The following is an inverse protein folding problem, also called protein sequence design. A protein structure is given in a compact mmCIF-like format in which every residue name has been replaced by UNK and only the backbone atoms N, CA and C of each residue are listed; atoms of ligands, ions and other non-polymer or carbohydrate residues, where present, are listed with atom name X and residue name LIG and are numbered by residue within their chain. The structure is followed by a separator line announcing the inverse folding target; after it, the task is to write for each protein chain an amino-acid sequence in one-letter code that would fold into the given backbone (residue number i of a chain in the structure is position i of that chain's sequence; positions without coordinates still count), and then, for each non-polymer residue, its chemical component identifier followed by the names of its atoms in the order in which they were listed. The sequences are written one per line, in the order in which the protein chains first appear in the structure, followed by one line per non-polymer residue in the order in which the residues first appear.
data_IF_905643723161
#
_entry.id   IF_905643723161
#
_cell.length_a   1.000
_cell.length_b   1.000
_cell.length_c   1.000
_cell.angle_alpha   90.00
_cell.angle_beta   90.00
_cell.angle_gamma   90.00
#
_symmetry.space_group_name_H-M   'P 1'
#
loop_
_entity.id
_entity.type
_entity.pdbx_description
1 polymer ?
#
# COMPACT_ATOMS: atom_id res chain seq x y z
N UNK A 1 -14.28 4.28 8.91
CA UNK A 1 -12.82 4.51 8.49
C UNK A 1 -12.37 2.93 8.80
N UNK A 2 -11.57 2.29 7.66
CA UNK A 2 -11.20 1.01 7.10
C UNK A 2 -9.88 0.76 8.23
N UNK A 3 -9.03 0.64 9.16
CA UNK A 3 -8.10 -0.08 9.26
C UNK A 3 -7.74 -1.48 9.03
N UNK A 4 -7.09 -2.24 8.70
CA UNK A 4 -6.83 -3.42 7.99
C UNK A 4 -5.35 -3.55 7.41
N UNK A 5 -4.78 -5.38 8.28
CA UNK A 5 -3.66 -6.08 7.66
C UNK A 5 -4.52 -6.98 6.85
N UNK A 6 -4.35 -6.79 5.44
CA UNK A 6 -4.97 -8.50 4.44
C UNK A 6 -3.92 -9.44 5.11
N UNK A 7 -4.04 -10.33 4.43
CA UNK A 7 -3.28 -11.30 4.64
C UNK A 7 -1.93 -11.72 3.55
N UNK A 8 -0.83 -11.72 3.81
CA UNK A 8 0.35 -11.83 3.24
C UNK A 8 0.19 -13.14 2.12
N UNK A 9 -0.43 -13.82 2.18
CA UNK A 9 -0.25 -15.35 1.67
C UNK A 9 -0.52 -15.33 0.00
N UNK A 10 0.07 -16.17 -0.50
CA UNK A 10 0.15 -16.21 -2.15
C UNK A 10 -1.43 -16.92 -2.76
N UNK A 11 -1.26 -16.92 -4.07
CA UNK A 11 -2.63 -17.28 -4.85
C UNK A 11 -3.14 -18.61 -4.04
N UNK A 12 -5.11 -17.96 -4.01
CA UNK A 12 -5.48 -19.81 -3.84
C UNK A 12 -5.25 -20.29 -5.35
N UNK A 13 -5.11 -21.42 -5.92
CA UNK A 13 -4.76 -22.17 -7.10
C UNK A 13 -5.67 -23.98 -6.84
N UNK A 14 -6.47 -23.56 -7.31
CA UNK A 14 -6.62 -25.49 -7.04
C UNK A 14 -5.87 -26.06 -7.91
N UNK A 15 -5.38 -27.37 -7.35
CA UNK A 15 -4.45 -27.89 -8.71
C UNK A 15 -4.84 -29.44 -8.86
N UNK A 16 -5.63 -30.01 -10.09
CA UNK A 16 -6.13 -31.10 -10.80
C UNK A 16 -4.96 -31.35 -11.30
N UNK A 17 -5.37 -33.06 -10.85
CA UNK A 17 -4.34 -33.90 -11.59
C UNK A 17 -4.90 -35.11 -12.34
N UNK A 18 -4.21 -34.96 -13.62
CA UNK A 18 -5.19 -35.64 -14.82
C UNK A 18 -5.06 -37.12 -14.59
N UNK A 19 -5.80 -38.13 -15.42
CA UNK A 19 -5.33 -39.55 -14.73
C UNK A 19 -4.13 -39.73 -15.39
N UNK A 20 -3.44 -38.97 -16.45
CA UNK A 20 -2.10 -39.08 -16.95
C UNK A 20 -1.49 -38.58 -16.30
N UNK A 21 -1.52 -37.83 -14.60
CA UNK A 21 -0.41 -37.61 -13.58
C UNK A 21 -0.08 -36.11 -13.99
N UNK A 22 -0.33 -35.36 -15.37
CA UNK A 22 -0.37 -34.09 -15.55
C UNK A 22 -0.90 -33.01 -14.05
N UNK A 23 -0.31 -31.71 -13.20
CA UNK A 23 -0.59 -30.84 -12.74
C UNK A 23 -1.42 -29.85 -13.68
N UNK A 24 -2.47 -29.78 -13.59
CA UNK A 24 -3.35 -28.31 -13.74
C UNK A 24 -3.04 -27.34 -13.02
N UNK A 25 -2.76 -25.98 -13.10
CA UNK A 25 -2.96 -25.75 -11.93
C UNK A 25 -4.13 -24.43 -12.22
N UNK A 26 -4.95 -24.01 -11.97
CA UNK A 26 -6.27 -22.81 -12.31
C UNK A 26 -6.20 -21.55 -11.15
N UNK A 27 -5.80 -20.78 -11.60
CA UNK A 27 -5.86 -19.30 -10.72
C UNK A 27 -7.32 -18.90 -10.73
N UNK A 28 -7.98 -19.62 -9.26
CA UNK A 28 -8.98 -18.59 -9.14
C UNK A 28 -9.14 -17.23 -8.99
N UNK A 29 -9.79 -16.47 -9.86
CA UNK A 29 -10.41 -15.08 -10.59
C UNK A 29 -11.32 -15.22 -9.89
N UNK A 30 -11.93 -14.62 -8.91
CA UNK A 30 -13.12 -14.03 -8.54
C UNK A 30 -13.47 -12.50 -9.25
N UNK A 31 -14.79 -12.64 -10.02
CA UNK A 31 -15.05 -12.05 -11.09
C UNK A 31 -16.14 -11.23 -10.30
N UNK A 32 -15.62 -9.70 -10.11
CA UNK A 32 -16.05 -8.45 -9.15
C UNK A 32 -16.49 -7.52 -9.83
N UNK A 33 -17.88 -7.17 -10.66
CA UNK A 33 -18.06 -5.88 -11.20
C UNK A 33 -17.87 -4.85 -10.81
N UNK A 34 -17.54 -4.59 -9.49
CA UNK A 34 -17.56 -3.24 -8.48
C UNK A 34 -15.73 -2.80 -8.55
N UNK A 35 -14.85 -3.86 -9.17
CA UNK A 35 -13.80 -4.02 -9.22
C UNK A 35 -12.96 -3.22 -10.24
N UNK A 36 -12.00 -2.69 -10.13
CA UNK A 36 -11.30 -1.80 -11.66
C UNK A 36 -10.86 -2.74 -12.58
N UNK A 37 -10.22 -3.78 -11.88
CA UNK A 37 -9.65 -4.96 -12.71
C UNK A 37 -9.69 -5.80 -11.83
N UNK A 38 -9.89 -7.15 -12.70
CA UNK A 38 -9.54 -8.57 -12.08
C UNK A 38 -8.34 -9.26 -12.11
N UNK A 39 -7.69 -9.83 -10.82
CA UNK A 39 -6.48 -10.37 -10.46
C UNK A 39 -6.70 -11.67 -9.51
N UNK A 40 -6.01 -12.33 -9.84
CA UNK A 40 -5.58 -13.41 -8.92
C UNK A 40 -4.94 -13.29 -7.68
N UNK A 41 -4.11 -12.03 -7.57
CA UNK A 41 -3.39 -11.15 -6.80
C UNK A 41 -4.47 -10.54 -5.45
N UNK A 42 -4.60 -11.54 -4.55
CA UNK A 42 -5.57 -11.59 -3.27
C UNK A 42 -5.04 -9.77 -2.41
N UNK A 43 -4.19 -9.53 -2.50
CA UNK A 43 -3.38 -7.97 -1.96
C UNK A 43 -4.54 -7.02 -2.51
N UNK A 44 -4.27 -7.20 -3.56
CA UNK A 44 -4.54 -6.07 -4.96
C UNK A 44 -6.04 -6.04 -4.92
N UNK A 45 -6.85 -7.54 -4.73
CA UNK A 45 -8.16 -7.11 -4.48
C UNK A 45 -8.79 -7.17 -3.43
N UNK A 46 -8.18 -7.39 -2.15
CA UNK A 46 -8.14 -6.51 -1.34
C UNK A 46 -8.23 -4.72 -0.85
N UNK A 47 -7.40 -4.01 -1.65
CA UNK A 47 -7.02 -2.54 -1.99
C UNK A 47 -8.32 -2.18 -2.77
N UNK A 48 -8.88 -3.39 -3.56
CA UNK A 48 -10.28 -2.99 -4.75
C UNK A 48 -11.10 -2.95 -3.54
N UNK A 49 -11.35 -4.26 -2.73
CA UNK A 49 -12.59 -4.51 -1.48
C UNK A 49 -12.47 -3.20 -0.85
N UNK A 50 -11.57 -2.97 0.07
CA UNK A 50 -11.83 -1.83 1.11
C UNK A 50 -12.28 -0.96 0.30
N UNK A 51 -11.37 -0.30 -1.33
CA UNK A 51 -12.18 0.72 -1.64
C UNK A 51 -13.76 0.86 -1.63
N UNK A 52 -14.11 -0.19 -2.25
CA UNK A 52 -15.52 -0.35 -2.66
C UNK A 52 -16.00 -0.53 -1.54
N UNK A 53 -15.63 -0.28 -0.08
CA UNK A 53 -16.55 -0.45 0.98
C UNK A 53 -16.58 0.50 1.93
N UNK A 54 -15.90 1.37 1.12
CA UNK A 54 -15.53 3.23 1.96
C UNK A 54 -17.08 3.70 1.48
N UNK A 55 -17.38 4.61 1.98
CA UNK A 55 -18.08 5.78 1.95
C UNK A 55 -17.46 6.93 1.46
N UNK A 56 -18.14 7.74 0.28
CA UNK A 56 -17.39 8.76 -0.76
C UNK A 56 -16.44 9.99 0.29
N UNK A 57 -16.69 9.65 1.85
CA UNK A 57 -15.68 10.53 2.73
C UNK A 57 -14.91 9.63 3.62
N UNK A 58 -14.82 8.54 3.49
CA UNK A 58 -14.53 7.19 3.78
C UNK A 58 -12.82 7.79 4.13
N UNK A 59 -12.41 7.03 5.46
CA UNK A 59 -10.61 6.87 5.15
C UNK A 59 -10.11 5.49 5.23
N UNK A 60 -9.07 5.33 4.99
CA UNK A 60 -8.47 3.89 5.13
C UNK A 60 -7.20 4.01 5.25
N UNK A 61 -6.70 3.20 6.58
CA UNK A 61 -5.06 2.62 6.97
C UNK A 61 -5.13 1.39 6.22
N UNK A 62 -3.95 0.90 5.27
CA UNK A 62 -3.71 -0.65 4.74
C UNK A 62 -2.51 -0.86 4.87
N UNK A 63 -2.21 -2.23 5.42
CA UNK A 63 -1.12 -2.43 5.59
C UNK A 63 -0.81 -3.48 4.26
N UNK A 64 0.06 -3.37 2.81
CA UNK A 64 0.54 -4.11 2.41
C UNK A 64 1.88 -4.12 1.80
N UNK A 65 2.08 -5.30 0.93
CA UNK A 65 3.38 -5.89 0.50
C UNK A 65 3.93 -4.96 -0.59
N UNK A 66 4.88 -5.05 -0.81
CA UNK A 66 5.89 -4.34 -1.35
C UNK A 66 5.49 -4.24 -3.09
N UNK A 67 4.25 -5.79 -3.41
CA UNK A 67 4.39 -6.43 -4.70
C UNK A 67 3.36 -4.84 -5.28
N UNK A 68 2.08 -4.70 -4.20
CA UNK A 68 0.78 -3.35 -4.71
C UNK A 68 1.39 -2.59 -5.38
N UNK A 69 2.53 -2.31 -4.83
CA UNK A 69 3.28 -1.34 -5.35
C UNK A 69 4.23 -1.13 -6.78
N UNK A 70 4.12 -2.17 -6.94
CA UNK A 70 5.33 -2.64 -8.10
C UNK A 70 4.37 -3.44 -9.71
N UNK A 71 3.79 -4.29 -8.83
CA UNK A 71 3.31 -5.67 -10.22
C UNK A 71 2.55 -4.79 -11.24
N UNK A 72 2.89 -5.37 -12.41
CA UNK A 72 2.59 -4.50 -13.56
C UNK A 72 0.94 -4.93 -14.15
N UNK A 73 0.40 -5.12 -15.30
CA UNK A 73 -1.13 -5.60 -15.41
C UNK A 73 -1.77 -5.07 -15.04
N UNK A 74 -2.16 -5.82 -13.98
CA UNK A 74 -3.83 -5.49 -13.22
C UNK A 74 -2.95 -4.46 -11.92
N UNK A 75 -2.27 -5.08 -11.35
CA UNK A 75 -1.25 -3.80 -10.11
C UNK A 75 -1.47 -2.31 -10.64
N UNK A 76 -0.79 -2.69 -12.27
CA UNK A 76 -0.58 -0.98 -12.51
C UNK A 76 -1.91 -0.43 -12.62
N UNK A 77 -3.22 -1.65 -13.57
CA UNK A 77 -4.18 -0.80 -13.28
C UNK A 77 -5.01 0.09 -11.99
N UNK A 78 -5.18 -1.20 -11.16
CA UNK A 78 -5.41 -1.02 -9.76
C UNK A 78 -4.43 0.70 -9.53
N UNK A 79 -3.36 0.62 -8.80
CA UNK A 79 -2.84 1.65 -8.52
C UNK A 79 -2.93 2.89 -9.52
N UNK A 80 -3.21 2.73 -10.75
CA UNK A 80 -3.64 4.27 -11.38
C UNK A 80 -5.15 4.49 -11.13
N UNK A 81 -6.21 3.46 -11.17
CA UNK A 81 -7.24 4.06 -10.58
C UNK A 81 -7.61 4.85 -9.01
N UNK A 82 -6.83 4.00 -8.08
CA UNK A 82 -6.47 4.41 -7.10
C UNK A 82 -5.87 5.66 -6.56
N UNK A 83 -4.83 6.68 -7.64
CA UNK A 83 -4.73 7.85 -7.78
C UNK A 83 -5.51 8.27 -8.03
N UNK A 84 -6.86 7.75 -9.49
CA UNK A 84 -7.45 8.48 -9.87
C UNK A 84 -8.97 9.21 -9.18
N UNK A 85 -9.11 7.91 -8.14
CA UNK A 85 -10.35 7.86 -7.27
C UNK A 85 -10.31 8.47 -5.88
N UNK A 86 -9.18 7.87 -5.58
CA UNK A 86 -8.87 8.32 -3.77
C UNK A 86 -7.82 9.09 -4.11
N UNK A 87 -8.05 10.27 -2.87
CA UNK A 87 -6.61 10.77 -2.52
C UNK A 87 -5.96 10.24 -1.59
N UNK A 88 -4.44 9.52 -2.22
CA UNK A 88 -3.60 8.50 -1.56
C UNK A 88 -2.60 9.48 -1.35
N UNK A 89 -2.73 9.89 0.04
CA UNK A 89 -1.93 11.19 0.33
C UNK A 89 -0.50 10.91 1.24
N UNK A 90 -0.65 8.99 1.54
CA UNK A 90 0.86 9.15 1.99
C UNK A 90 1.00 7.63 2.07
N UNK A 91 2.32 7.34 2.03
CA UNK A 91 2.87 5.53 2.17
C UNK A 91 3.71 5.85 3.04
N UNK A 92 3.67 4.95 4.32
CA UNK A 92 4.86 4.45 4.89
C UNK A 92 5.27 2.98 4.86
N UNK A 93 6.88 3.16 4.26
CA UNK A 93 7.57 2.31 4.25
C UNK A 93 7.70 1.25 5.76
N UNK A 94 7.28 0.54 5.79
CA UNK A 94 7.72 -0.26 7.14
C UNK A 94 8.92 -1.30 6.98
N UNK A 95 9.75 -1.26 8.25
CA UNK A 95 11.11 -1.91 8.63
C UNK A 95 10.94 -3.58 8.32
N UNK A 96 12.01 -4.36 8.33
CA UNK A 96 12.12 -5.74 8.45
C UNK A 96 11.90 -6.01 9.17
N UNK A 97 11.75 -7.43 9.99
CA UNK A 97 11.77 -7.89 10.77
C UNK A 97 10.16 -7.75 11.96
N UNK A 98 10.07 -6.91 11.59
CA UNK A 98 8.24 -6.87 12.44
C UNK A 98 7.16 -7.67 12.44
N UNK A 99 7.07 -8.59 11.32
CA UNK A 99 6.29 -9.88 10.75
C UNK A 99 6.80 -10.74 11.87
N UNK A 100 5.74 -11.55 11.94
CA UNK A 100 6.29 -13.53 12.01
C UNK A 100 6.85 -13.99 10.93
N UNK A 101 6.00 -13.36 9.85
CA UNK A 101 6.95 -13.85 8.31
C UNK A 101 8.40 -12.66 7.98
N UNK A 102 9.20 -13.86 7.87
CA UNK A 102 10.61 -13.13 8.15
C UNK A 102 10.68 -12.97 6.24
N UNK A 103 11.49 -11.23 6.44
CA UNK A 103 11.67 -10.88 4.76
C UNK A 103 10.59 -10.21 3.87
N UNK A 104 9.12 -10.12 4.74
CA UNK A 104 8.21 -9.84 4.22
C UNK A 104 8.38 -8.02 4.88
N UNK A 105 8.35 -7.33 3.06
CA UNK A 105 8.69 -6.17 3.06
C UNK A 105 7.45 -5.67 3.10
N UNK A 106 6.78 -4.57 3.88
CA UNK A 106 5.76 -4.43 3.90
C UNK A 106 5.42 -2.60 4.23
N UNK A 107 4.49 -1.52 3.53
CA UNK A 107 4.11 -1.13 3.39
C UNK A 107 2.36 -0.53 3.77
N UNK A 108 2.42 0.94 4.46
CA UNK A 108 1.06 1.38 4.82
C UNK A 108 0.43 2.48 3.86
N UNK A 109 -0.16 1.89 3.44
CA UNK A 109 -1.11 2.91 2.60
C UNK A 109 -2.78 3.95 3.36
N UNK A 110 -2.02 5.07 3.13
CA UNK A 110 -3.48 6.19 3.90
C UNK A 110 -4.03 6.85 2.86
N UNK A 111 -4.92 6.48 2.36
CA UNK A 111 -6.28 7.10 1.38
C UNK A 111 -7.37 7.82 2.26
N UNK A 112 -8.07 8.45 1.40
CA UNK A 112 -9.41 8.90 1.79
C UNK A 112 -10.16 9.16 0.61
N UNK A 113 -11.40 7.85 0.33
CA UNK A 113 -12.15 8.15 -0.61
C UNK A 113 -12.69 9.31 -1.16
N UNK A 114 -13.10 9.32 -2.31
CA UNK A 114 -13.97 10.38 -3.23
C UNK A 114 -14.93 10.19 -4.04
N UNK A 115 -15.76 10.93 -4.76
CA UNK A 115 -16.62 10.98 -4.96
C UNK A 115 -16.00 10.71 -7.00
N UNK A 116 -16.92 10.55 -8.03
CA UNK A 116 -16.48 10.47 -9.47
C UNK A 116 -16.16 11.70 -9.61
N UNK A 117 -14.64 11.59 -10.46
CA UNK A 117 -14.43 12.85 -10.80
C UNK A 117 -13.77 12.68 -11.98
N UNK A 118 -13.69 13.67 -13.14
CA UNK A 118 -13.29 13.74 -14.23
C UNK A 118 -11.81 14.28 -14.29
N UNK A 119 -11.54 14.86 -13.12
CA UNK A 119 -9.67 15.00 -12.19
C UNK A 119 -9.32 13.93 -11.57
N UNK A 120 -8.20 13.87 -11.58
CA UNK A 120 -7.52 12.76 -10.63
C UNK A 120 -7.78 13.23 -9.21
N UNK A 121 -7.95 12.84 -8.30
CA UNK A 121 -8.04 13.36 -6.82
C UNK A 121 -6.95 13.10 -5.80
N UNK A 122 -5.63 12.43 -5.83
CA UNK A 122 -4.53 12.83 -5.88
C UNK A 122 -3.52 13.77 -6.89
N UNK A 123 -3.03 14.53 -5.57
CA UNK A 123 -2.24 15.25 -6.06
C UNK A 123 -0.72 15.31 -6.30
N UNK A 124 -0.62 14.87 -4.80
CA UNK A 124 0.83 14.31 -4.06
C UNK A 124 0.75 13.22 -3.30
N UNK A 125 1.93 12.34 -3.52
CA UNK A 125 2.02 11.02 -1.84
C UNK A 125 3.12 11.31 -1.37
N UNK A 126 3.18 11.17 -0.14
CA UNK A 126 4.77 11.73 0.70
C UNK A 126 5.18 10.17 1.10
N UNK A 127 5.96 10.01 0.76
CA UNK A 127 6.61 8.68 1.29
C UNK A 127 7.11 9.13 2.64
N UNK A 128 7.38 7.97 3.67
CA UNK A 128 7.74 8.01 4.57
C UNK A 128 8.77 6.77 4.91
N UNK A 129 10.28 6.66 4.71
CA UNK A 129 10.93 5.66 4.57
C UNK A 129 11.58 5.85 5.98
N UNK A 130 10.94 4.62 6.65
CA UNK A 130 10.99 3.83 7.83
C UNK A 130 11.38 2.40 8.01
N UNK A 131 12.84 1.81 6.36
CA UNK A 131 12.94 0.84 6.37
C UNK A 131 14.74 0.83 5.84
N UNK A 132 14.93 2.09 5.25
CA UNK A 132 16.16 1.68 4.80
C UNK A 132 17.27 2.04 6.03
N UNK A 133 18.29 1.46 5.80
CA UNK A 133 19.13 1.60 7.12
C UNK A 133 18.30 1.54 9.14
N UNK A 134 17.06 0.89 8.49
CA UNK A 134 15.83 0.43 10.51
C UNK A 134 16.45 -1.16 10.31
N UNK A 135 16.72 -1.68 11.54
CA UNK A 135 16.82 -2.83 11.64
C UNK A 135 16.17 -3.20 13.20
N UNK A 136 14.53 -3.68 12.89
CA UNK A 136 13.62 -4.21 14.27
C UNK A 136 13.93 -5.56 14.40
N UNK A 137 13.70 -6.54 15.38
CA UNK A 137 13.44 -7.90 15.52
C UNK A 137 12.26 -8.17 16.46
N UNK A 138 11.56 -9.23 16.08
CA UNK A 138 10.28 -9.58 17.09
C UNK A 138 10.90 -9.91 18.66
N UNK A 139 12.36 -10.14 18.59
CA UNK A 139 12.85 -10.80 20.18
C UNK A 139 13.63 -9.81 20.71
N UNK A 140 14.58 -8.90 20.06
CA UNK A 140 15.83 -8.42 20.12
C UNK A 140 15.83 -6.88 20.44
N UNK A 141 14.97 -6.33 19.08
CA UNK A 141 14.52 -5.11 19.42
C UNK A 141 13.13 -4.77 18.51
N UNK A 142 11.63 -5.30 19.33
CA UNK A 142 10.65 -4.99 19.46
C UNK A 142 10.58 -3.43 18.35
N UNK A 143 9.64 -3.17 17.47
CA UNK A 143 8.84 -2.06 17.02
C UNK A 143 8.02 -1.41 18.22
N UNK A 144 8.47 -0.30 18.85
CA UNK A 144 8.06 0.28 19.99
C UNK A 144 6.90 1.82 19.26
N UNK A 145 6.02 2.21 19.90
CA UNK A 145 5.48 3.58 19.21
C UNK A 145 6.44 4.41 19.26
N UNK A 146 7.00 4.90 19.71
CA UNK A 146 8.29 6.42 20.27
C UNK A 146 9.02 5.81 18.60
N UNK A 147 9.38 4.72 18.50
CA UNK A 147 10.27 4.64 17.09
C UNK A 147 8.80 5.36 15.68
N UNK A 148 7.78 5.54 15.66
CA UNK A 148 7.18 6.08 14.98
C UNK A 148 6.74 7.70 15.22
N UNK A 149 7.54 8.59 16.22
CA UNK A 149 6.92 9.81 16.51
C UNK A 149 7.65 10.76 15.58
N UNK A 150 8.30 10.39 14.81
CA UNK A 150 9.51 11.54 13.84
C UNK A 150 7.79 11.11 12.73
N UNK A 151 7.31 9.74 12.11
CA UNK A 151 6.54 9.63 11.26
C UNK A 151 5.10 10.38 11.18
N UNK A 152 4.68 10.22 12.73
CA UNK A 152 3.71 11.09 13.32
C UNK A 152 3.85 12.37 12.99
N UNK A 153 4.71 13.19 13.47
CA UNK A 153 4.79 14.57 13.67
C UNK A 153 5.38 15.20 11.98
N UNK A 154 5.33 14.10 11.26
CA UNK A 154 5.96 14.58 9.52
C UNK A 154 4.24 14.22 8.60
N UNK A 155 3.25 13.32 9.21
CA UNK A 155 2.25 12.68 8.90
C UNK A 155 1.26 14.04 9.11
N UNK A 156 1.50 14.94 10.25
CA UNK A 156 0.70 15.82 10.96
C UNK A 156 -0.98 15.63 10.97
N UNK A 157 -1.78 14.83 11.94
CA UNK A 157 -2.77 14.68 11.49
C UNK A 157 -4.08 15.89 11.76
N UNK A 158 -3.31 17.09 12.24
CA UNK A 158 -3.97 17.75 12.24
C UNK A 158 -3.99 18.59 11.35
N UNK A 159 -2.90 18.97 10.14
CA UNK A 159 -2.84 19.74 9.16
C UNK A 159 -2.20 19.27 8.13
N UNK A 160 -2.45 18.33 6.80
CA UNK A 160 -1.59 17.82 6.32
C UNK A 160 -1.33 18.83 5.11
N UNK A 161 -1.83 20.14 4.70
CA UNK A 161 -1.19 20.99 4.36
C UNK A 161 0.10 21.73 4.41
N UNK A 162 0.35 21.38 5.95
CA UNK A 162 1.61 22.31 6.87
C UNK A 162 2.66 21.15 6.92
N UNK A 163 2.51 20.26 5.85
CA UNK A 163 4.19 19.13 6.06
C UNK A 163 4.53 19.57 5.41
N UNK A 164 6.33 19.29 5.74
CA UNK A 164 7.33 19.79 5.58
C UNK A 164 8.06 18.82 5.07
N UNK A 165 9.16 18.70 4.07
CA UNK A 165 9.56 17.29 3.57
C UNK A 165 11.03 17.97 4.45
N UNK A 166 11.93 16.59 4.88
CA UNK A 166 13.08 16.32 5.50
C UNK A 166 13.60 15.89 4.75
N UNK A 167 13.53 15.52 3.36
CA UNK A 167 14.69 15.12 2.06
C UNK A 167 15.06 16.57 1.60
N UNK A 168 16.02 16.49 1.68
CA UNK A 168 16.62 17.95 0.33
C UNK A 168 17.78 17.51 -0.19
N UNK A 169 17.56 17.46 -1.77
CA UNK A 169 18.92 16.63 -2.74
C UNK A 169 20.20 17.11 -2.40
N UNK A 170 20.54 17.81 -2.00
CA UNK A 170 21.98 18.40 -1.98
C UNK A 170 21.92 18.91 0.01
N UNK A 171 20.64 19.57 0.81
CA UNK A 171 20.85 19.84 2.37
C UNK A 171 20.68 18.50 2.84
N UNK A 172 19.81 17.33 2.96
CA UNK A 172 20.10 16.31 3.54
C UNK A 172 19.37 15.17 2.45
N UNK A 173 19.81 14.60 1.89
CA UNK A 173 19.64 13.19 0.97
C UNK A 173 19.05 12.29 1.49
N UNK A 174 19.57 12.12 2.90
CA UNK A 174 19.16 11.47 3.93
C UNK A 174 18.03 11.01 4.26
N UNK A 175 17.24 12.74 4.19
CA UNK A 175 15.66 12.86 4.55
C UNK A 175 14.73 11.83 4.54
N UNK A 176 13.94 11.56 5.23
CA UNK A 176 13.02 10.13 5.27
C UNK A 176 11.54 10.14 4.90
N UNK A 177 11.23 11.57 4.76
CA UNK A 177 9.81 12.24 4.71
C UNK A 177 9.86 13.34 3.12
N UNK A 178 9.48 12.85 1.88
CA UNK A 178 9.59 12.91 0.88
C UNK A 178 8.22 12.71 0.02
N UNK A 179 8.11 13.91 -0.76
CA UNK A 179 6.45 14.08 -1.67
C UNK A 179 7.21 13.79 -2.95
N UNK A 180 5.68 13.53 -3.98
CA UNK A 180 5.94 12.66 -5.67
C UNK A 180 4.15 13.45 -6.04
N UNK A 181 4.62 14.31 -6.95
CA UNK A 181 3.79 14.70 -7.55
C UNK A 181 2.82 13.45 -8.24
N UNK A 182 1.59 13.78 -8.62
CA UNK A 182 0.87 12.95 -9.64
C UNK A 182 1.52 12.62 -10.86
N UNK A 183 2.17 13.31 -11.62
CA UNK A 183 3.40 13.34 -12.68
C UNK A 183 4.20 12.64 -12.38
N UNK A 184 4.83 12.71 -11.40
CA UNK A 184 6.18 11.71 -10.62
C UNK A 184 5.90 10.65 -10.88
N UNK A 185 4.87 10.51 -10.62
CA UNK A 185 4.00 8.63 -9.90
C UNK A 185 3.13 7.91 -11.22
N UNK A 186 2.85 8.74 -12.50
CA UNK A 186 2.22 8.31 -13.30
C UNK A 186 3.33 8.46 -15.00
#
# INVERSE_FOLDING_TARGET
YVLANPPFGKKSSMSFTNEEGEQETDDLTYNRQDFWATTSNKQLNFVQHIRTMLKTTGKAAVVVPDNVLFEGGAGETIRRKLLENTDLHTILRLPTGIFYAHGVKANVLFFDNREASPNPWTREVWYYDYRTNIHHTLKKKPLRFEDMAEFIQCYNPQNRNKRKATWHQDKNPDGRWRSFSYKELT
#
